data_IF_294341197623
#
_entry.id   IF_294341197623
#
_cell.length_a   1.000
_cell.length_b   1.000
_cell.length_c   1.000
_cell.angle_alpha   90.00
_cell.angle_beta   90.00
_cell.angle_gamma   90.00
#
_symmetry.space_group_name_H-M   'P 1'
#
loop_
_entity.id
_entity.type
_entity.pdbx_description
1 polymer ?
#
# COMPACT_ATOMS: atom_id res chain seq x y z
N UNK A 1 -4.19 -4.89 -4.24
CA UNK A 1 -5.15 -4.76 -4.40
C UNK A 1 -5.91 -3.14 -5.37
N UNK A 2 -5.30 -2.64 -6.42
CA UNK A 2 -5.73 -1.90 -6.99
C UNK A 2 -6.08 -1.32 -7.84
N UNK A 3 -7.83 -1.63 -7.41
CA UNK A 3 -9.09 -1.37 -7.91
C UNK A 3 -9.90 -1.51 -6.70
N UNK A 4 -10.74 -0.52 -6.47
CA UNK A 4 -11.95 -0.78 -5.90
C UNK A 4 -13.09 -1.81 -6.38
N UNK A 5 -13.42 -2.78 -6.15
CA UNK A 5 -14.50 -4.02 -6.14
C UNK A 5 -15.83 -3.08 -5.66
N UNK A 6 -16.73 -3.09 -6.75
CA UNK A 6 -17.59 -2.30 -6.64
C UNK A 6 -18.94 -2.13 -7.50
N UNK A 7 -19.78 -3.18 -7.48
CA UNK A 7 -21.34 -3.29 -8.32
C UNK A 7 -22.21 -1.42 -8.49
N UNK A 8 -22.41 -1.35 -9.94
CA UNK A 8 -23.05 -0.41 -9.98
C UNK A 8 -22.23 0.89 -9.29
N UNK A 9 -21.24 1.26 -9.80
CA UNK A 9 -20.38 2.88 -9.14
C UNK A 9 -21.56 4.11 -9.13
N UNK A 10 -21.66 4.86 -8.35
CA UNK A 10 -22.26 6.05 -8.79
C UNK A 10 -21.34 7.24 -8.35
N UNK A 11 -20.55 7.23 -7.62
CA UNK A 11 -19.78 8.36 -7.39
C UNK A 11 -18.30 8.03 -7.39
N UNK A 12 -17.48 8.57 -8.27
CA UNK A 12 -16.49 8.39 -8.91
C UNK A 12 -15.80 9.42 -7.72
N UNK A 13 -14.18 9.54 -7.86
CA UNK A 13 -13.27 10.45 -7.34
C UNK A 13 -13.74 11.93 -8.18
N UNK A 14 -13.95 12.98 -7.64
CA UNK A 14 -14.13 14.24 -8.01
C UNK A 14 -13.29 14.89 -8.71
N UNK A 15 -12.13 14.47 -8.55
CA UNK A 15 -10.78 15.26 -9.44
C UNK A 15 -9.71 14.56 -9.31
N UNK A 16 -9.86 12.78 -9.58
CA UNK A 16 -9.18 11.96 -9.82
C UNK A 16 -9.29 12.32 -11.83
N UNK A 17 -8.25 11.80 -12.70
CA UNK A 17 -8.49 11.96 -13.91
C UNK A 17 -8.49 10.42 -14.47
N UNK A 18 -7.76 9.61 -14.01
CA UNK A 18 -7.95 8.12 -13.84
C UNK A 18 -8.21 7.11 -12.69
N UNK A 19 -9.73 6.34 -13.46
CA UNK A 19 -10.44 6.30 -11.88
C UNK A 19 -10.68 4.62 -12.70
N UNK A 20 -10.65 3.70 -11.52
CA UNK A 20 -10.60 2.27 -11.94
C UNK A 20 -11.93 1.90 -10.76
N UNK A 21 -12.42 0.55 -11.35
CA UNK A 21 -13.16 -0.34 -10.50
C UNK A 21 -12.99 -2.00 -11.38
N UNK A 22 -13.87 -2.81 -10.23
CA UNK A 22 -13.82 -3.96 -10.90
C UNK A 22 -15.53 -4.16 -10.01
N UNK A 23 -16.19 -5.44 -10.65
CA UNK A 23 -16.99 -5.67 -10.36
C UNK A 23 -17.19 -6.85 -9.42
N UNK A 24 -17.73 -7.76 -8.78
CA UNK A 24 -18.27 -8.69 -7.46
C UNK A 24 -17.69 -10.18 -8.24
N UNK A 25 -17.58 -10.28 -9.31
CA UNK A 25 -17.20 -11.75 -10.17
C UNK A 25 -15.76 -11.70 -9.91
N UNK A 26 -15.32 -10.18 -9.80
CA UNK A 26 -13.55 -10.34 -9.78
C UNK A 26 -13.47 -11.30 -8.30
N UNK A 27 -14.24 -11.33 -7.42
CA UNK A 27 -14.15 -11.83 -6.22
C UNK A 27 -13.77 -13.47 -6.78
N UNK A 28 -14.88 -14.01 -7.58
CA UNK A 28 -14.72 -15.52 -7.61
C UNK A 28 -13.36 -15.83 -8.53
N UNK A 29 -12.32 -14.78 -8.92
CA UNK A 29 -10.92 -15.07 -9.72
C UNK A 29 -10.11 -14.98 -8.57
N UNK A 30 -10.07 -13.75 -7.84
CA UNK A 30 -9.28 -13.66 -6.33
C UNK A 30 -9.03 -15.49 -5.52
N UNK A 31 -10.46 -15.66 -5.06
CA UNK A 31 -10.63 -16.75 -3.95
C UNK A 31 -10.07 -18.07 -5.22
N UNK A 32 -10.85 -18.12 -6.33
CA UNK A 32 -9.78 -19.33 -7.16
C UNK A 32 -8.39 -19.20 -7.54
N UNK A 33 -7.40 -18.46 -7.37
CA UNK A 33 -6.12 -17.64 -7.29
C UNK A 33 -5.74 -18.25 -6.30
N UNK A 34 -6.18 -18.77 -4.99
CA UNK A 34 -5.72 -18.62 -3.84
C UNK A 34 -5.34 -17.46 -3.01
N UNK A 35 -5.47 -16.82 -3.05
CA UNK A 35 -5.13 -15.15 -2.47
C UNK A 35 -5.49 -15.23 -0.71
N UNK A 36 -5.17 -15.02 0.34
CA UNK A 36 -5.69 -15.29 1.24
C UNK A 36 -5.15 -13.80 1.80
N UNK A 37 -4.79 -13.20 1.78
CA UNK A 37 -4.73 -11.19 1.96
C UNK A 37 -3.93 -10.11 0.89
N UNK A 38 -4.90 -9.68 0.73
CA UNK A 38 -4.30 -7.84 0.05
C UNK A 38 -4.30 -6.76 0.86
N UNK A 39 -3.39 -6.17 0.07
CA UNK A 39 -2.86 -4.81 0.41
C UNK A 39 -4.09 -3.67 -0.20
N UNK A 40 -4.84 -2.75 0.64
CA UNK A 40 -5.32 -1.96 0.12
C UNK A 40 -5.07 -0.46 0.09
N UNK A 41 -3.73 -0.31 0.66
CA UNK A 41 -2.91 1.10 0.39
C UNK A 41 -2.15 1.07 -1.09
N UNK A 42 -3.54 2.05 -1.49
CA UNK A 42 -2.29 2.54 -3.12
C UNK A 42 -3.53 3.50 -3.22
N UNK A 43 -3.15 4.71 -4.56
CA UNK A 43 -3.56 5.91 -4.93
C UNK A 43 -5.08 5.37 -5.91
N UNK A 44 -5.50 3.69 -5.81
CA UNK A 44 -6.80 3.65 -5.89
C UNK A 44 -7.93 3.60 -5.73
N UNK A 45 -6.89 3.64 -4.24
CA UNK A 45 -8.17 2.66 -2.56
C UNK A 45 -9.98 3.92 -3.03
N UNK A 46 -9.28 5.07 -3.15
CA UNK A 46 -11.09 6.24 -3.06
C UNK A 46 -11.32 6.59 -4.96
N UNK A 47 -11.22 5.67 -5.31
CA UNK A 47 -12.16 5.59 -6.88
C UNK A 47 -13.30 6.22 -7.06
N UNK A 48 -13.72 5.33 -6.04
CA UNK A 48 -15.15 5.63 -5.73
C UNK A 48 -15.40 5.64 -4.23
N UNK A 49 -14.55 6.87 -3.72
CA UNK A 49 -14.97 7.23 -2.35
C UNK A 49 -14.92 6.36 -1.36
N UNK A 50 -15.76 6.39 -0.26
CA UNK A 50 -15.76 5.53 0.91
C UNK A 50 -16.44 4.22 0.09
N UNK A 51 -17.34 4.85 -0.53
CA UNK A 51 -18.45 3.71 -1.11
C UNK A 51 -17.46 2.74 -1.45
N UNK A 52 -17.05 2.65 -2.83
CA UNK A 52 -15.89 1.82 -3.17
C UNK A 52 -14.64 1.11 -2.43
N UNK A 53 -13.88 1.61 -1.09
CA UNK A 53 -13.78 1.29 -0.40
C UNK A 53 -14.55 0.19 0.71
N UNK A 54 -15.98 0.55 1.44
CA UNK A 54 -16.41 -0.19 1.84
C UNK A 54 -16.64 -1.38 1.22
N UNK A 55 -17.24 -1.58 -0.20
CA UNK A 55 -17.85 -2.28 -0.76
C UNK A 55 -16.22 -2.95 -1.10
N UNK A 56 -15.67 -2.71 -1.47
CA UNK A 56 -14.17 -3.73 -1.57
C UNK A 56 -14.43 -4.76 -0.09
N UNK A 57 -14.20 -4.00 0.83
CA UNK A 57 -14.18 -4.70 1.91
C UNK A 57 -15.10 -5.59 2.42
N UNK A 58 -16.29 -5.37 2.10
CA UNK A 58 -17.07 -6.25 2.78
C UNK A 58 -17.26 -7.51 1.49
N UNK A 59 -16.76 -7.45 0.44
CA UNK A 59 -16.56 -8.44 -0.62
C UNK A 59 -15.45 -9.37 -0.31
N UNK A 60 -14.30 -8.72 0.53
CA UNK A 60 -13.24 -9.30 0.76
C UNK A 60 -13.45 -10.21 2.19
N UNK A 61 -14.25 -9.79 3.15
CA UNK A 61 -14.86 -10.24 3.82
C UNK A 61 -15.77 -11.68 4.47
N UNK A 62 -16.49 -11.27 2.64
CA UNK A 62 -17.28 -12.48 2.54
C UNK A 62 -16.49 -14.08 2.18
N UNK A 63 -15.48 -13.89 1.04
CA UNK A 63 -14.78 -14.50 0.75
C UNK A 63 -13.35 -14.88 1.60
N UNK A 64 -13.25 -14.83 2.67
CA UNK A 64 -12.46 -14.37 3.78
C UNK A 64 -10.92 -14.39 3.61
N UNK A 65 -10.84 -13.60 2.48
CA UNK A 65 -9.62 -12.72 2.26
C UNK A 65 -9.40 -11.64 2.89
N UNK A 66 -8.55 -11.68 3.80
CA UNK A 66 -7.78 -10.83 4.52
C UNK A 66 -7.53 -9.54 3.75
N UNK A 67 -7.51 -8.62 4.38
CA UNK A 67 -6.84 -6.82 3.77
C UNK A 67 -6.37 -6.36 5.05
N UNK A 68 -5.28 -5.18 4.55
CA UNK A 68 -4.88 -3.82 5.05
C UNK A 68 -4.63 -2.94 4.42
N UNK A 69 -4.19 -1.86 5.22
CA UNK A 69 -3.29 -0.74 4.86
C UNK A 69 -4.45 0.79 4.14
N UNK A 70 -5.99 0.31 4.13
CA UNK A 70 -6.68 1.24 4.53
C UNK A 70 -7.87 0.95 4.86
N UNK A 71 -8.93 2.37 5.16
CA UNK A 71 -9.99 2.19 6.09
C UNK A 71 -11.31 3.46 5.98
N UNK A 72 -11.53 3.08 6.76
CA UNK A 72 -12.77 4.33 6.76
C UNK A 72 -12.14 5.92 7.44
N UNK A 73 -10.89 5.65 8.17
CA UNK A 73 -10.13 6.93 9.00
C UNK A 73 -8.93 5.80 9.06
N UNK A 74 -8.08 6.83 9.63
CA UNK A 74 -6.73 6.47 10.53
C UNK A 74 -6.19 5.32 11.24
N UNK A 75 -7.21 5.10 12.08
CA UNK A 75 -7.39 3.99 13.10
C UNK A 75 -7.41 2.30 12.13
N UNK A 76 -8.42 2.41 11.48
CA UNK A 76 -8.38 1.62 10.71
C UNK A 76 -7.97 1.26 9.44
N UNK A 77 -7.63 2.06 8.72
CA UNK A 77 -6.21 2.32 8.03
C UNK A 77 -4.99 1.61 8.63
N UNK A 78 -4.24 1.73 9.36
CA UNK A 78 -3.24 1.54 10.50
C UNK A 78 -3.53 -0.42 10.46
N UNK A 79 -4.34 -0.75 10.95
CA UNK A 79 -4.60 -2.01 11.08
C UNK A 79 -3.78 -3.02 10.19
N UNK A 80 -3.08 -3.64 10.91
CA UNK A 80 -2.79 -5.21 10.16
C UNK A 80 -3.47 -6.44 10.20
N UNK A 81 -2.73 -7.03 9.02
CA UNK A 81 -3.39 -8.18 8.35
C UNK A 81 -2.62 -9.33 9.29
N UNK A 82 -3.77 -10.97 10.12
CA UNK A 82 -2.61 -11.81 10.01
C UNK A 82 -2.76 -13.25 9.59
N UNK A 83 -1.79 -13.89 9.00
CA UNK A 83 -1.82 -15.16 8.91
C UNK A 83 -1.27 -16.04 9.19
N UNK A 84 -1.59 -16.88 10.22
CA UNK A 84 -1.13 -17.92 10.88
C UNK A 84 -0.81 -18.97 9.86
N UNK A 85 0.30 -19.56 9.86
CA UNK A 85 0.63 -20.91 8.61
C UNK A 85 1.44 -21.78 9.76
N UNK A 86 0.80 -23.01 10.00
CA UNK A 86 1.60 -23.91 10.67
C UNK A 86 2.42 -23.68 12.42
N UNK A 87 1.66 -22.95 12.38
CA UNK A 87 1.98 -22.22 14.46
C UNK A 87 3.05 -20.67 14.18
N UNK A 88 3.10 -20.13 13.03
CA UNK A 88 3.84 -18.93 12.51
C UNK A 88 2.96 -17.92 11.94
N UNK A 89 2.77 -16.71 12.82
CA UNK A 89 2.28 -15.34 13.20
C UNK A 89 2.73 -14.68 11.98
N UNK A 90 2.16 -14.17 10.63
CA UNK A 90 2.83 -13.39 10.32
C UNK A 90 1.71 -12.12 9.72
N UNK A 91 2.71 -10.86 10.33
CA UNK A 91 1.49 -9.81 9.99
C UNK A 91 1.94 -9.40 8.79
N UNK A 92 1.00 -8.50 8.56
CA UNK A 92 0.62 -7.60 7.14
C UNK A 92 0.48 -5.95 7.17
N UNK A 93 1.42 -5.24 7.32
CA UNK A 93 1.29 -3.89 7.20
C UNK A 93 1.33 -3.28 5.90
N UNK A 94 0.49 -2.09 5.86
CA UNK A 94 0.27 -1.58 4.75
C UNK A 94 0.57 0.30 4.73
N UNK A 95 1.35 0.92 3.58
CA UNK A 95 1.02 1.96 3.63
C UNK A 95 1.19 2.88 1.79
N UNK A 96 0.95 4.01 1.45
CA UNK A 96 1.23 4.58 0.44
C UNK A 96 1.81 6.08 0.38
N UNK A 97 2.93 6.30 -0.31
CA UNK A 97 2.91 7.93 -0.31
C UNK A 97 2.55 8.64 -1.51
N UNK A 98 1.71 7.46 -2.65
CA UNK A 98 1.01 8.34 -3.96
C UNK A 98 -0.43 9.02 -3.42
N UNK A 99 -0.54 10.46 -2.38
CA UNK A 99 -1.54 10.84 -1.74
C UNK A 99 -2.00 11.52 -2.83
N UNK A 100 -1.85 12.01 -4.05
CA UNK A 100 -2.56 12.64 -4.96
C UNK A 100 -2.64 14.48 -4.44
N UNK A 101 -1.61 14.42 -3.27
CA UNK A 101 -1.47 16.00 -3.09
C UNK A 101 -0.54 17.11 -4.09
N UNK A 102 0.37 16.29 -5.26
CA UNK A 102 1.27 16.83 -6.19
C UNK A 102 0.05 16.86 -7.38
N UNK A 103 -0.61 16.40 -7.93
CA UNK A 103 -2.25 16.38 -8.80
C UNK A 103 -2.69 17.40 -8.11
N UNK A 104 -3.31 18.28 -7.17
CA UNK A 104 -4.15 18.83 -6.51
C UNK A 104 -5.42 18.33 -6.36
N UNK A 105 -5.20 16.87 -5.97
CA UNK A 105 -6.33 15.65 -5.91
C UNK A 105 -7.12 15.93 -4.31
N UNK A 106 -9.00 16.46 -4.40
CA UNK A 106 -9.28 16.37 -3.68
C UNK A 106 -10.47 15.45 -3.84
N UNK A 107 -11.22 15.23 -2.65
CA UNK A 107 -10.04 14.73 -1.20
C UNK A 107 -9.41 13.88 -1.18
N UNK A 108 -8.22 14.40 -0.35
CA UNK A 108 -6.86 13.04 -0.37
C UNK A 108 -6.88 12.18 -0.55
N UNK A 109 -6.15 11.15 -1.04
CA UNK A 109 -6.41 9.57 -0.73
C UNK A 109 -5.72 9.00 0.67
N UNK A 110 -5.44 9.96 1.39
CA UNK A 110 -4.77 9.57 2.30
C UNK A 110 -5.95 9.49 4.21
N UNK A 111 -6.00 8.40 4.46
CA UNK A 111 -6.50 8.57 5.72
C UNK A 111 -6.46 9.54 6.93
N UNK A 112 -7.26 10.73 7.20
CA UNK A 112 -7.00 11.04 8.33
C UNK A 112 -8.29 10.62 9.63
N UNK A 113 -8.55 11.42 10.42
CA UNK A 113 -8.99 11.33 11.92
C UNK A 113 -10.35 10.52 11.40
N UNK A 114 -10.73 11.58 10.42
CA UNK A 114 -12.56 11.21 10.47
C UNK A 114 -12.69 10.74 8.70
N UNK A 115 -11.48 11.13 7.90
CA UNK A 115 -11.70 10.72 6.82
C UNK A 115 -10.81 9.35 6.73
N UNK A 116 -11.86 8.66 5.27
CA UNK A 116 -10.91 7.77 4.75
C UNK A 116 -10.12 7.61 4.05
N UNK A 117 -9.20 6.67 3.64
CA UNK A 117 -8.19 6.05 2.68
C UNK A 117 -7.50 5.48 2.64
N UNK A 118 -6.28 4.79 2.48
CA UNK A 118 -5.12 4.40 2.68
C UNK A 118 -4.00 4.89 4.06
N UNK A 119 -3.31 4.33 4.49
CA UNK A 119 -2.35 4.49 5.47
C UNK A 119 -1.11 5.20 4.65
N UNK A 120 -0.76 6.62 5.34
CA UNK A 120 0.19 7.11 4.40
C UNK A 120 1.36 6.76 5.14
N UNK A 121 2.58 6.69 4.34
CA UNK A 121 3.71 6.18 4.35
C UNK A 121 4.86 7.28 4.85
N UNK A 122 5.11 6.87 6.18
CA UNK A 122 5.99 7.93 7.32
C UNK A 122 6.57 7.18 8.22
N UNK A 123 8.04 7.75 8.86
CA UNK A 123 8.98 6.82 9.73
C UNK A 123 7.74 6.69 11.26
N UNK A 124 7.72 7.70 11.38
CA UNK A 124 6.13 7.76 12.69
C UNK A 124 5.28 6.83 12.29
N UNK A 125 4.45 6.89 11.10
CA UNK A 125 3.21 5.97 11.38
C UNK A 125 3.95 4.71 11.04
N UNK A 126 4.89 4.19 10.52
CA UNK A 126 5.49 2.64 10.63
C UNK A 126 5.81 2.16 12.05
N UNK A 127 6.17 3.10 12.97
CA UNK A 127 7.09 3.23 14.36
C UNK A 127 5.19 2.54 15.06
N UNK A 128 4.88 3.46 14.93
CA UNK A 128 2.86 3.38 15.43
C UNK A 128 2.47 2.05 14.98
N UNK A 129 2.47 1.51 13.40
CA UNK A 129 2.00 0.09 12.92
C UNK A 129 3.00 -1.01 13.82
N UNK A 130 4.02 -1.01 13.77
CA UNK A 130 5.02 -1.61 14.08
C UNK A 130 4.84 -2.02 15.48
N UNK A 131 4.58 -1.13 16.69
CA UNK A 131 4.09 -1.20 18.36
C UNK A 131 3.04 -1.93 18.34
N UNK A 132 2.18 -1.41 17.67
CA UNK A 132 0.70 -2.74 17.36
C UNK A 132 0.70 -4.09 17.31
N UNK A 133 1.93 -4.59 16.57
CA UNK A 133 1.91 -5.94 16.06
C UNK A 133 3.15 -6.73 16.58
N UNK A 134 4.55 -5.71 17.04
CA UNK A 134 5.49 -6.53 17.57
C UNK A 134 5.28 -7.90 18.58
N UNK A 135 4.52 -8.16 19.32
CA UNK A 135 4.25 -8.73 20.65
C UNK A 135 3.14 -10.03 20.49
N UNK A 136 2.49 -9.51 19.30
CA UNK A 136 1.81 -10.41 17.99
C UNK A 136 2.15 -11.19 17.05
N UNK A 137 3.10 -11.33 16.21
CA UNK A 137 3.75 -11.47 15.35
C UNK A 137 5.51 -11.93 14.87
N UNK A 138 5.48 -13.33 14.35
CA UNK A 138 6.38 -13.86 14.56
C UNK A 138 7.54 -13.21 12.71
N UNK A 139 7.11 -13.04 11.68
CA UNK A 139 7.45 -11.73 11.05
C UNK A 139 6.63 -10.82 10.73
N UNK A 140 7.34 -10.03 10.17
CA UNK A 140 6.48 -8.33 9.80
C UNK A 140 6.66 -8.72 8.13
N UNK A 141 5.68 -8.30 7.01
CA UNK A 141 5.82 -8.19 6.21
C UNK A 141 4.98 -6.57 5.95
N UNK A 142 5.85 -5.60 4.94
CA UNK A 142 5.42 -4.39 4.91
C UNK A 142 5.15 -4.27 3.09
N UNK A 143 3.86 -3.73 2.69
CA UNK A 143 3.76 -3.82 1.49
C UNK A 143 3.69 -1.98 1.07
N UNK A 144 4.37 -1.45 0.20
CA UNK A 144 4.11 0.03 0.29
C UNK A 144 3.82 0.28 -1.10
N UNK A 145 3.33 1.46 -1.47
CA UNK A 145 2.44 1.65 -2.92
C UNK A 145 3.56 2.81 -2.52
N UNK A 146 4.96 3.18 -4.03
CA UNK A 146 5.34 3.82 -3.55
C UNK A 146 6.42 3.85 -5.23
N UNK A 147 7.01 5.03 -5.24
CA UNK A 147 7.84 5.27 -6.15
C UNK A 147 7.32 6.17 -7.50
N UNK A 148 7.89 6.34 -8.61
CA UNK A 148 7.50 6.46 -9.63
C UNK A 148 6.95 5.58 -10.92
N UNK A 149 5.74 5.73 -11.90
CA UNK A 149 5.36 4.77 -12.49
C UNK A 149 6.55 4.35 -13.84
N UNK A 150 6.46 3.49 -14.02
CA UNK A 150 7.73 2.93 -14.87
C UNK A 150 9.04 3.16 -14.99
N UNK A 151 9.15 3.79 -13.97
CA UNK A 151 10.83 3.75 -13.20
C UNK A 151 11.58 2.48 -12.90
N UNK A 152 12.53 1.82 -13.78
CA UNK A 152 13.15 0.43 -13.61
C UNK A 152 14.05 0.78 -12.53
N UNK A 153 14.67 1.39 -12.01
CA UNK A 153 15.47 1.77 -10.78
C UNK A 153 15.32 3.18 -10.28
N UNK A 154 15.26 2.46 -8.74
CA UNK A 154 15.71 3.36 -7.77
C UNK A 154 17.63 3.35 -7.65
N UNK A 155 17.85 3.71 -9.09
CA UNK A 155 19.41 4.32 -9.23
C UNK A 155 19.84 5.22 -7.93
N UNK A 156 20.94 4.92 -7.29
CA UNK A 156 21.48 5.96 -6.81
C UNK A 156 22.41 7.16 -7.87
N UNK A 157 21.60 7.58 -8.56
CA UNK A 157 21.92 8.88 -9.03
C UNK A 157 22.31 9.97 -8.27
N UNK A 158 24.04 10.76 -8.27
CA UNK A 158 24.48 11.74 -7.79
C UNK A 158 23.32 13.12 -8.45
N UNK A 159 23.05 14.23 -7.31
CA UNK A 159 22.48 15.19 -7.91
C UNK A 159 23.70 15.73 -9.26
N UNK A 160 25.10 15.33 -9.25
CA UNK A 160 26.13 15.63 -10.36
C UNK A 160 26.30 14.73 -11.43
N UNK A 161 25.10 13.61 -11.07
CA UNK A 161 25.44 12.84 -12.58
C UNK A 161 24.25 13.60 -13.78
N UNK A 162 25.10 13.16 -14.85
CA UNK A 162 24.16 14.12 -16.32
C UNK A 162 22.83 13.35 -16.34
N UNK A 163 22.54 12.14 -15.64
CA UNK A 163 21.24 11.75 -15.61
C UNK A 163 20.28 11.99 -14.85
N UNK A 164 20.63 12.69 -13.72
CA UNK A 164 19.65 13.33 -12.60
C UNK A 164 18.96 14.25 -12.91
N UNK A 165 17.77 13.54 -12.60
CA UNK A 165 16.43 14.35 -12.84
C UNK A 165 15.88 14.48 -11.05
N UNK A 166 15.69 15.38 -10.89
CA UNK A 166 15.34 15.61 -9.47
C UNK A 166 13.76 15.43 -9.46
N UNK A 167 13.21 15.73 -10.47
CA UNK A 167 11.41 14.69 -10.06
C UNK A 167 11.66 13.56 -10.03
N UNK A 168 12.20 12.47 -10.69
CA UNK A 168 12.44 10.90 -10.33
C UNK A 168 13.11 10.69 -9.83
N UNK A 169 14.38 10.96 -9.91
CA UNK A 169 15.80 10.49 -8.65
C UNK A 169 15.38 10.55 -7.56
N UNK A 170 14.60 11.71 -6.84
CA UNK A 170 14.07 12.18 -5.33
C UNK A 170 13.74 11.18 -5.10
N UNK A 171 12.22 11.13 -5.29
CA UNK A 171 11.06 10.56 -5.00
C UNK A 171 11.72 8.25 -4.45
N UNK A 172 12.72 8.42 -6.05
CA UNK A 172 12.62 7.08 -5.87
C UNK A 172 14.01 6.46 -4.54
N UNK A 173 14.77 7.92 -4.68
CA UNK A 173 16.05 7.59 -3.19
C UNK A 173 15.22 7.72 -1.58
N UNK A 174 14.19 8.60 -1.49
CA UNK A 174 13.55 8.74 -0.61
C UNK A 174 12.74 7.55 0.14
N UNK A 175 12.03 6.97 -1.23
CA UNK A 175 11.35 5.95 -0.86
C UNK A 175 12.20 4.40 -0.64
N UNK A 176 13.91 4.54 -1.16
CA UNK A 176 14.30 3.19 -0.61
C UNK A 176 14.98 3.59 0.56
N UNK A 177 15.32 4.62 0.90
CA UNK A 177 15.66 5.30 2.27
C UNK A 177 14.64 4.66 3.32
N UNK A 178 12.99 4.96 2.93
CA UNK A 178 11.76 4.82 3.89
C UNK A 178 11.79 3.01 4.30
N UNK A 179 12.14 2.39 2.63
CA UNK A 179 11.81 0.74 2.83
C UNK A 179 13.31 0.00 4.12
N UNK A 180 14.87 0.75 3.46
CA UNK A 180 15.73 0.60 4.59
C UNK A 180 15.81 0.97 5.90
N UNK A 181 14.74 1.67 5.93
CA UNK A 181 14.46 2.26 7.66
C UNK A 181 13.37 1.34 8.18
N UNK A 182 12.98 1.27 7.30
CA UNK A 182 11.34 -0.40 7.74
C UNK A 182 11.97 -1.57 8.45
N UNK A 183 13.21 -1.95 7.62
CA UNK A 183 13.68 -3.04 8.11
C UNK A 183 15.05 -2.73 9.05
N UNK A 184 15.32 -1.77 9.83
CA UNK A 184 16.11 -1.63 10.64
C UNK A 184 14.96 -1.20 11.99
N UNK A 185 13.79 -1.29 11.83
CA UNK A 185 12.81 -0.96 12.69
C UNK A 185 12.28 -2.46 13.17
N UNK A 186 13.02 -3.71 12.54
CA UNK A 186 12.19 -4.76 12.36
C UNK A 186 11.37 -5.40 11.28
N UNK A 187 11.22 -4.58 10.55
CA UNK A 187 10.20 -5.72 8.99
C UNK A 187 11.08 -6.79 8.67
N UNK A 188 10.70 -7.61 8.45
CA UNK A 188 11.27 -8.87 7.49
C UNK A 188 11.56 -8.99 6.25
N UNK A 189 10.74 -8.15 5.42
CA UNK A 189 10.60 -8.11 4.16
C UNK A 189 9.80 -7.39 3.76
N UNK A 190 9.76 -6.66 2.88
CA UNK A 190 9.34 -5.24 1.83
C UNK A 190 8.56 -5.67 0.98
N UNK A 191 7.31 -5.37 0.15
CA UNK A 191 7.38 -5.85 -0.78
C UNK A 191 6.80 -4.05 -1.82
N UNK A 192 7.13 -3.91 -2.55
CA UNK A 192 6.96 -2.43 -3.16
C UNK A 192 6.08 -2.76 -4.20
N UNK A 193 4.81 -2.22 -4.53
CA UNK A 193 4.27 -1.91 -6.06
C UNK A 193 4.19 -0.04 -6.49
N UNK A 194 2.91 -0.14 -7.21
CA UNK A 194 3.09 1.24 -8.06
C UNK A 194 3.97 1.34 -9.09
N UNK A 195 5.40 1.25 -9.37
CA UNK A 195 6.28 1.46 -10.41
C UNK A 195 5.69 0.52 -12.16
N UNK A 196 4.63 -0.48 -11.83
CA UNK A 196 3.77 -0.91 -13.19
C UNK A 196 5.15 -1.36 -13.56
N UNK A 197 6.50 -1.80 -13.31
CA UNK A 197 7.69 -2.48 -13.83
C UNK A 197 8.10 -3.19 -12.90
N UNK A 198 8.62 -4.32 -13.06
CA UNK A 198 9.63 -4.83 -12.54
C UNK A 198 11.13 -3.79 -12.22
N UNK A 199 11.33 -4.24 -10.88
CA UNK A 199 12.36 -3.42 -10.26
C UNK A 199 13.75 -5.00 -9.83
N UNK A 200 14.74 -3.81 -8.92
CA UNK A 200 15.50 -5.03 -8.75
C UNK A 200 15.29 -5.43 -7.25
N UNK A 201 15.68 -6.56 -6.86
CA UNK A 201 15.29 -6.93 -5.44
C UNK A 201 17.06 -6.77 -4.58
N UNK A 202 16.86 -6.36 -3.48
CA UNK A 202 17.67 -5.57 -2.74
C UNK A 202 17.97 -6.84 -1.55
N UNK A 203 19.18 -6.88 -0.94
CA UNK A 203 19.44 -8.12 0.21
C UNK A 203 20.22 -6.84 1.58
N UNK A 204 19.14 -6.25 2.09
CA UNK A 204 19.46 -5.21 2.72
C UNK A 204 19.47 -6.11 4.63
N UNK A 205 20.59 -6.04 5.16
CA UNK A 205 20.77 -6.42 6.66
C UNK A 205 20.62 -8.07 7.21
N UNK A 206 20.70 -8.72 6.22
CA UNK A 206 20.06 -9.89 5.69
C UNK A 206 18.09 -10.36 5.08
N UNK A 207 17.48 -8.81 5.21
CA UNK A 207 16.29 -9.31 5.24
C UNK A 207 15.95 -8.53 3.24
N UNK A 208 14.72 -9.18 2.97
CA UNK A 208 14.80 -8.67 1.60
C UNK A 208 13.57 -7.28 1.22
N UNK A 209 13.74 -6.60 0.22
CA UNK A 209 13.76 -5.42 -0.09
C UNK A 209 13.16 -5.81 -1.63
#
# INVERSE_FOLDING_TARGET
LETPIIDSPSSPHPSKSIIFHSNSETMSALNYSGLDVVSLANNHTLDYMVEGLTQTQSYLDTFQIKYFGAGINELDAMKAAFVNHFGVNIGFIGSSNVDGRENNEQPYLDAGFEEPGFYMSSEENLVRQLELIENISDYVILSTHSGSEYSESPRIINEEDEDYDPFYTRPSRENREFRQFAINQGVDMVINHHPHVLQGLELYNGNLI
#
